data_IF_787601492974
#
_entry.id   IF_787601492974
#
_cell.length_a   1.000
_cell.length_b   1.000
_cell.length_c   1.000
_cell.angle_alpha   90.00
_cell.angle_beta   90.00
_cell.angle_gamma   90.00
#
_symmetry.space_group_name_H-M   'P 1'
#
loop_
_entity.id
_entity.type
_entity.pdbx_description
1 polymer ?
#
# COMPACT_ATOMS: atom_id res chain seq x y z
N UNK A 1 -12.43 5.42 20.63
CA UNK A 1 -11.00 4.49 20.96
C UNK A 1 -11.17 3.75 22.31
N UNK A 2 -11.75 3.19 22.53
CA UNK A 2 -12.00 1.92 23.55
C UNK A 2 -11.57 0.14 22.78
N UNK A 3 -12.25 0.33 21.68
CA UNK A 3 -12.38 -1.23 21.30
C UNK A 3 -10.78 -0.83 20.47
N UNK A 4 -10.11 -0.34 20.53
CA UNK A 4 -8.76 -1.08 19.02
C UNK A 4 -8.16 -1.36 20.42
N UNK A 5 -8.06 -0.70 22.00
CA UNK A 5 -7.17 -1.26 22.81
C UNK A 5 -8.11 -2.62 23.65
N UNK A 6 -8.59 -2.79 23.46
CA UNK A 6 -9.20 -3.97 24.03
C UNK A 6 -8.78 -4.82 23.14
N UNK A 7 -9.04 -5.01 22.16
CA UNK A 7 -8.41 -6.11 20.95
C UNK A 7 -7.34 -6.39 21.19
N UNK A 8 -6.07 -5.30 21.35
CA UNK A 8 -4.88 -5.51 21.30
C UNK A 8 -4.05 -6.17 22.46
N UNK A 9 -4.86 -5.80 23.84
CA UNK A 9 -4.86 -6.64 25.14
C UNK A 9 -5.60 -7.99 25.24
N UNK A 10 -6.48 -7.98 24.11
CA UNK A 10 -6.96 -9.73 24.47
C UNK A 10 -6.20 -10.41 23.02
N UNK A 11 -5.25 -9.80 22.09
CA UNK A 11 -4.73 -10.79 21.25
C UNK A 11 -5.50 -11.09 20.28
N UNK A 12 -6.63 -10.22 20.21
CA UNK A 12 -7.68 -10.44 18.63
C UNK A 12 -6.66 -9.96 17.52
N UNK A 13 -6.03 -10.61 16.36
CA UNK A 13 -5.82 -10.18 15.12
C UNK A 13 -6.91 -9.91 14.35
N UNK A 14 -6.65 -9.06 13.48
CA UNK A 14 -7.46 -8.23 12.39
C UNK A 14 -7.33 -9.13 11.23
N UNK A 15 -8.82 -9.52 10.87
CA UNK A 15 -8.90 -9.86 9.51
C UNK A 15 -9.54 -8.99 8.64
N UNK A 16 -9.60 -8.24 7.24
CA UNK A 16 -10.65 -7.61 6.63
C UNK A 16 -10.48 -7.75 5.08
N UNK A 17 -10.71 -7.06 3.88
CA UNK A 17 -10.89 -7.35 2.60
C UNK A 17 -10.73 -5.94 2.02
N UNK A 18 -9.90 -5.31 1.14
CA UNK A 18 -9.97 -4.38 0.51
C UNK A 18 -9.62 -4.97 -1.41
N UNK A 19 -10.86 -4.10 -1.80
CA UNK A 19 -11.11 -4.80 -3.29
C UNK A 19 -10.63 -6.52 -3.54
N UNK A 20 -11.03 -7.13 -2.70
CA UNK A 20 -10.74 -8.59 -3.06
C UNK A 20 -9.53 -9.35 -2.56
N UNK A 21 -8.76 -8.22 -1.73
CA UNK A 21 -7.70 -8.68 -1.02
C UNK A 21 -7.62 -8.77 0.02
N UNK A 22 -7.61 -9.93 1.18
CA UNK A 22 -7.21 -9.88 2.02
C UNK A 22 -6.24 -10.27 2.71
N UNK A 23 -6.58 -9.34 3.59
CA UNK A 23 -5.40 -8.68 4.79
C UNK A 23 -5.65 -9.76 6.16
N UNK A 24 -4.42 -10.28 6.36
CA UNK A 24 -4.05 -10.94 8.25
C UNK A 24 -3.10 -10.45 9.08
N UNK A 25 -3.23 -9.89 10.03
CA UNK A 25 -2.77 -9.45 10.96
C UNK A 25 -1.77 -10.24 11.17
N UNK A 26 -0.39 -10.55 11.67
CA UNK A 26 0.53 -11.56 12.20
C UNK A 26 0.52 -11.42 13.96
N UNK A 27 0.53 -9.96 13.93
CA UNK A 27 0.51 -9.63 15.90
C UNK A 27 -0.83 -8.71 16.12
N UNK A 28 -1.12 -8.61 17.34
CA UNK A 28 -2.21 -8.12 17.47
C UNK A 28 -1.76 -6.70 17.93
N UNK A 29 -0.99 -5.60 17.92
CA UNK A 29 -0.24 -4.50 17.47
C UNK A 29 -1.08 -3.78 16.66
N UNK A 30 -1.72 -3.00 17.16
CA UNK A 30 -1.96 -1.85 16.05
C UNK A 30 -1.55 -1.02 15.11
N UNK A 31 -1.35 -0.76 13.25
CA UNK A 31 -1.05 -0.34 13.14
C UNK A 31 -0.15 0.83 13.12
N UNK A 32 -0.40 1.98 13.85
CA UNK A 32 0.09 2.94 14.07
C UNK A 32 1.07 3.18 15.34
N UNK A 33 0.82 2.32 16.26
CA UNK A 33 1.68 1.70 16.97
C UNK A 33 3.02 1.20 16.78
N UNK A 34 2.84 -0.21 15.73
CA UNK A 34 3.89 -0.75 15.44
C UNK A 34 4.84 -0.07 14.34
N UNK A 35 4.41 1.11 13.88
CA UNK A 35 4.92 2.05 13.10
C UNK A 35 5.44 3.14 13.72
N UNK A 36 5.24 3.26 14.92
CA UNK A 36 5.72 3.76 16.29
C UNK A 36 7.57 3.60 16.15
N UNK A 37 8.03 4.92 16.23
CA UNK A 37 9.98 4.85 16.40
C UNK A 37 10.17 4.14 18.07
N UNK A 38 9.75 4.03 18.79
CA UNK A 38 9.49 3.26 19.75
C UNK A 38 9.53 2.01 19.55
N UNK A 39 9.28 1.20 18.50
CA UNK A 39 8.83 -0.20 18.10
C UNK A 39 9.43 -0.40 16.84
N UNK A 40 9.03 -1.53 16.52
CA UNK A 40 9.92 -2.20 14.76
C UNK A 40 9.90 -1.20 13.94
N UNK A 41 8.90 -0.47 13.93
CA UNK A 41 8.82 0.23 12.53
C UNK A 41 8.14 -0.20 11.22
N UNK A 42 7.75 -1.50 11.71
CA UNK A 42 7.00 -2.08 10.73
C UNK A 42 5.45 -2.59 11.55
N UNK A 43 4.94 -3.21 10.53
CA UNK A 43 3.71 -4.32 10.67
C UNK A 43 3.36 -4.54 9.63
N UNK A 44 3.22 -6.85 10.13
CA UNK A 44 3.72 -7.55 8.66
C UNK A 44 1.92 -7.67 8.76
N UNK A 45 1.68 -8.07 7.47
CA UNK A 45 0.24 -8.81 7.65
C UNK A 45 0.64 -9.82 6.24
N UNK A 46 0.18 -11.21 6.30
CA UNK A 46 -0.80 -12.16 5.54
C UNK A 46 -1.52 -12.38 4.19
N UNK A 47 -1.13 -11.79 2.90
CA UNK A 47 -2.05 -11.09 2.28
C UNK A 47 -2.31 -12.55 1.51
N UNK A 48 -3.90 -12.29 0.83
CA UNK A 48 -3.94 -13.55 -0.38
C UNK A 48 -5.11 -12.18 -1.19
N UNK A 49 -4.43 -12.40 -2.54
CA UNK A 49 -4.93 -11.78 -3.77
C UNK A 49 -6.29 -13.09 -4.31
N UNK A 50 -7.10 -12.33 -4.90
CA UNK A 50 -8.20 -12.76 -5.78
C UNK A 50 -7.97 -14.00 -6.33
N UNK A 51 -6.71 -14.34 -6.96
CA UNK A 51 -6.14 -15.26 -8.33
C UNK A 51 -5.56 -16.39 -7.02
N UNK A 52 -6.27 -15.91 -5.67
CA UNK A 52 -5.63 -17.33 -4.18
C UNK A 52 -4.23 -17.26 -4.12
N UNK A 53 -2.90 -16.35 -5.05
CA UNK A 53 -1.76 -16.12 -4.42
C UNK A 53 -1.71 -15.42 -3.20
N UNK A 54 -0.57 -16.00 -2.27
CA UNK A 54 -0.11 -15.40 -0.89
C UNK A 54 0.99 -14.88 -0.92
N UNK A 55 0.84 -13.99 0.26
CA UNK A 55 2.65 -13.62 0.54
C UNK A 55 2.51 -13.04 2.03
N UNK A 56 3.49 -12.58 2.32
CA UNK A 56 3.77 -11.61 3.34
C UNK A 56 4.52 -10.26 3.13
N UNK A 57 3.29 -8.95 3.13
CA UNK A 57 3.71 -7.83 3.43
C UNK A 57 4.11 -7.20 4.72
N UNK A 58 5.73 -6.11 4.88
CA UNK A 58 5.85 -5.66 5.90
C UNK A 58 5.26 -3.86 5.38
N UNK A 59 4.27 -3.85 6.00
CA UNK A 59 3.82 -1.90 5.88
C UNK A 59 4.76 -1.13 7.44
N UNK A 60 5.80 -0.70 6.20
CA UNK A 60 6.35 0.55 6.79
C UNK A 60 6.15 2.26 6.57
N UNK A 61 6.92 3.02 7.68
CA UNK A 61 6.35 4.73 6.91
C UNK A 61 7.01 4.79 5.61
N UNK A 62 7.83 4.24 4.79
CA UNK A 62 8.42 4.39 3.69
C UNK A 62 7.65 3.47 2.98
N UNK A 63 7.70 2.00 3.10
CA UNK A 63 6.60 1.07 2.48
C UNK A 63 5.17 1.37 2.84
N UNK A 64 4.49 2.24 3.00
CA UNK A 64 3.11 2.32 2.44
C UNK A 64 2.05 1.91 1.76
N UNK A 65 1.11 1.19 2.10
CA UNK A 65 0.26 0.02 1.05
C UNK A 65 -1.14 1.21 1.37
N UNK A 66 -1.69 1.71 -0.13
CA UNK A 66 -3.04 2.48 -0.07
C UNK A 66 -4.11 1.69 0.88
N UNK A 67 -4.33 0.22 0.78
CA UNK A 67 -5.27 -0.07 1.04
C UNK A 67 -5.27 0.19 2.56
N UNK A 68 -3.96 0.06 3.18
CA UNK A 68 -3.49 0.61 4.68
C UNK A 68 -3.98 1.79 5.37
N UNK A 69 -2.83 2.63 4.63
CA UNK A 69 -2.78 3.85 5.46
C UNK A 69 -2.67 4.69 3.90
N UNK A 70 -2.44 5.85 4.36
CA UNK A 70 -2.41 7.10 3.73
C UNK A 70 -0.99 6.96 2.74
N UNK A 71 -1.05 7.97 1.47
CA UNK A 71 0.01 8.04 0.40
C UNK A 71 0.13 9.03 0.25
N UNK A 72 0.65 10.27 1.24
CA UNK A 72 0.70 11.64 0.84
C UNK A 72 1.09 12.04 -0.73
N UNK A 73 2.32 11.11 -1.63
CA UNK A 73 2.72 10.75 -2.97
C UNK A 73 1.29 10.95 -3.45
N UNK A 74 0.63 10.34 -3.51
CA UNK A 74 -1.16 10.69 -4.27
C UNK A 74 -1.86 11.83 -4.40
N UNK A 75 -0.89 12.92 -3.46
CA UNK A 75 -1.62 14.38 -3.57
C UNK A 75 -0.88 15.22 -4.21
N UNK A 76 0.51 14.90 -3.71
CA UNK A 76 1.51 15.22 -4.75
C UNK A 76 1.22 15.31 -6.49
N UNK A 77 1.22 13.78 -6.95
CA UNK A 77 1.23 13.46 -7.95
C UNK A 77 0.02 14.08 -8.59
N UNK A 78 -1.17 13.85 -7.76
CA UNK A 78 -2.67 14.73 -8.85
C UNK A 78 -2.41 15.98 -9.09
N UNK A 79 -1.59 16.46 -8.52
CA UNK A 79 -1.19 17.78 -8.96
C UNK A 79 -0.42 18.05 -11.00
N UNK A 80 -0.52 17.02 -11.25
CA UNK A 80 0.65 16.56 -12.57
C UNK A 80 -0.39 16.35 -13.49
N UNK A 81 -1.97 15.87 -12.89
CA UNK A 81 -3.08 15.47 -14.37
C UNK A 81 -2.84 15.65 -15.10
N UNK A 82 -2.85 17.57 -15.03
CA UNK A 82 -2.84 17.56 -16.66
C UNK A 82 -1.35 18.17 -17.44
N UNK A 83 -0.01 17.34 -17.00
CA UNK A 83 0.69 17.07 -17.59
C UNK A 83 0.71 15.84 -18.39
N UNK A 84 -0.32 14.99 -17.79
CA UNK A 84 -0.25 13.68 -18.49
C UNK A 84 -1.44 13.24 -19.01
N UNK A 85 -1.40 13.10 -20.57
CA UNK A 85 -2.80 12.75 -21.52
C UNK A 85 -2.87 11.36 -21.49
N UNK A 86 -4.56 10.68 -22.01
CA UNK A 86 -4.87 9.82 -22.29
C UNK A 86 -3.73 9.30 -23.31
N UNK A 87 -3.12 8.13 -23.79
CA UNK A 87 -1.85 7.30 -24.72
C UNK A 87 -0.42 8.01 -24.51
N UNK A 88 -0.17 8.95 -23.52
CA UNK A 88 1.31 8.89 -22.82
C UNK A 88 2.32 7.98 -22.23
N UNK A 89 3.18 7.74 -22.78
CA UNK A 89 4.29 7.17 -22.15
C UNK A 89 4.86 7.69 -20.94
N UNK A 90 4.87 7.03 -19.79
CA UNK A 90 5.48 7.57 -18.35
C UNK A 90 6.15 6.45 -18.21
N UNK A 91 7.61 6.72 -17.09
CA UNK A 91 8.10 6.54 -16.37
C UNK A 91 8.19 6.93 -15.22
N UNK A 92 7.79 6.42 -14.14
CA UNK A 92 7.47 6.29 -12.76
C UNK A 92 8.81 5.51 -11.94
N UNK A 93 9.93 6.47 -11.40
CA UNK A 93 11.32 6.34 -10.62
C UNK A 93 10.57 6.56 -9.08
N UNK A 94 10.93 5.16 -8.44
CA UNK A 94 10.88 5.11 -6.79
C UNK A 94 8.92 5.17 -6.84
N UNK A 95 7.90 4.17 -7.32
CA UNK A 95 6.97 4.13 -7.27
C UNK A 95 6.09 3.65 -6.01
N UNK A 96 7.15 3.53 -5.10
CA UNK A 96 6.49 2.59 -3.89
C UNK A 96 5.70 1.45 -3.94
N UNK A 97 5.06 1.42 -3.60
CA UNK A 97 4.21 0.01 -3.63
C UNK A 97 3.23 0.36 -5.22
N UNK A 98 3.09 1.18 -5.59
CA UNK A 98 2.50 1.11 -6.99
C UNK A 98 0.99 1.64 -6.56
N UNK A 99 1.16 2.70 -5.75
CA UNK A 99 -0.43 3.28 -5.45
C UNK A 99 -0.33 4.52 -6.50
N UNK A 100 1.11 5.05 -6.88
CA UNK A 100 1.29 6.14 -7.58
C UNK A 100 1.00 5.60 -9.02
N UNK A 101 1.68 4.45 -9.48
CA UNK A 101 1.37 3.91 -10.62
C UNK A 101 0.22 3.97 -11.00
N UNK A 102 -1.03 3.24 -10.35
CA UNK A 102 -2.54 2.95 -10.51
C UNK A 102 -2.65 4.15 -11.27
N UNK A 103 -2.71 5.05 -10.51
CA UNK A 103 -3.50 6.67 -10.51
C UNK A 103 -2.94 6.87 -12.21
N UNK A 104 -1.63 6.87 -12.34
CA UNK A 104 -1.00 7.43 -13.50
C UNK A 104 -1.38 6.63 -14.68
N UNK A 105 -1.63 5.14 -14.54
CA UNK A 105 -2.42 4.19 -15.16
C UNK A 105 -3.73 4.61 -15.86
N UNK A 106 -4.88 5.32 -14.81
CA UNK A 106 -5.99 5.67 -14.81
C UNK A 106 -6.23 6.85 -16.14
N UNK A 107 -5.07 7.89 -15.64
CA UNK A 107 -5.07 8.90 -16.28
C UNK A 107 -4.36 8.65 -17.86
N UNK A 108 -3.39 7.86 -18.56
CA UNK A 108 -3.06 7.60 -19.59
C UNK A 108 -3.81 6.68 -20.45
N UNK A 109 -4.92 5.79 -19.81
CA UNK A 109 -6.09 5.27 -20.07
C UNK A 109 -5.09 3.88 -21.06
N UNK A 110 -6.09 3.32 -21.18
CA UNK A 110 -5.76 1.78 -21.95
C UNK A 110 -4.65 1.90 -23.49
N UNK A 111 -4.85 2.71 -24.26
CA UNK A 111 -3.85 3.25 -24.95
C UNK A 111 -2.08 3.79 -25.00
N UNK A 112 -1.51 4.06 -23.52
CA UNK A 112 -0.85 4.53 -22.51
C UNK A 112 -0.19 3.51 -22.44
N UNK A 113 1.10 3.97 -21.58
CA UNK A 113 2.30 3.16 -21.30
C UNK A 113 3.05 3.65 -20.12
N UNK A 114 3.36 2.58 -19.11
CA UNK A 114 3.58 2.80 -17.83
C UNK A 114 4.91 2.33 -17.68
N UNK A 115 5.81 2.51 -17.52
CA UNK A 115 7.24 1.78 -16.75
C UNK A 115 6.92 2.15 -15.37
N UNK A 116 6.81 1.35 -14.34
CA UNK A 116 7.23 1.73 -12.65
C UNK A 116 8.70 0.74 -12.47
N UNK A 117 9.25 2.03 -12.05
CA UNK A 117 10.22 1.28 -11.15
C UNK A 117 10.74 1.55 -9.72
N UNK A 118 11.45 0.69 -8.52
CA UNK A 118 11.56 1.27 -7.22
C UNK A 118 12.76 0.00 -6.94
N UNK A 119 13.38 0.56 -5.86
CA UNK A 119 14.79 -0.06 -5.64
C UNK A 119 14.42 -1.52 -3.99
N UNK A 120 12.73 -1.07 -3.82
CA UNK A 120 12.52 -2.31 -2.81
C UNK A 120 11.76 -3.36 -3.38
N UNK A 121 12.51 -4.72 -3.84
CA UNK A 121 11.49 -5.69 -4.21
C UNK A 121 10.42 -6.04 -3.81
N UNK A 122 10.24 -5.74 -2.45
CA UNK A 122 8.90 -5.86 -1.90
C UNK A 122 8.18 -5.28 -2.43
N UNK A 123 8.42 -3.72 -2.65
CA UNK A 123 7.39 -2.88 -2.67
C UNK A 123 6.59 -2.80 -4.36
N UNK A 124 7.46 -3.62 -5.76
CA UNK A 124 6.98 -3.61 -6.95
C UNK A 124 6.93 -5.32 -7.15
N UNK A 125 5.78 -5.87 -7.33
CA UNK A 125 6.15 -7.28 -8.03
C UNK A 125 4.35 -7.37 -8.58
#
# INVERSE_FOLDING_TARGET
MIVPLLRAMLGLRRRFVVEGVRYKETDAVPLDRALSSKKRGEKRYEVRFPAGRSMTIHCTTRRRYADLMDVPELRSIAFGENLVRPGSRVLVLGVGTGAPARLIAEWIGPHGGLVAIDHDNESIR
#
